data_IF_610588448706
#
_entry.id   IF_610588448706
#
_cell.length_a   1.000
_cell.length_b   1.000
_cell.length_c   1.000
_cell.angle_alpha   90.00
_cell.angle_beta   90.00
_cell.angle_gamma   90.00
#
_symmetry.space_group_name_H-M   'P 1'
#
loop_
_entity.id
_entity.type
_entity.pdbx_description
1 polymer ?
#
# COMPACT_ATOMS: atom_id res chain seq x y z
N UNK A 1 -18.23 -8.21 4.41
CA UNK A 1 -17.14 -7.55 3.41
C UNK A 1 -16.61 -7.37 2.20
N UNK A 2 -16.69 -8.43 1.77
CA UNK A 2 -16.47 -8.76 0.57
C UNK A 2 -14.94 -8.98 -0.18
N UNK A 3 -14.18 -9.02 1.04
CA UNK A 3 -12.44 -8.80 1.35
C UNK A 3 -12.24 -10.35 0.59
N UNK A 4 -11.43 -10.70 0.38
CA UNK A 4 -10.45 -11.44 -0.27
C UNK A 4 -9.18 -11.43 0.39
N UNK A 5 -9.05 -13.23 0.71
CA UNK A 5 -7.69 -13.46 1.29
C UNK A 5 -7.14 -14.38 -0.29
N UNK A 6 -5.72 -14.39 -0.54
CA UNK A 6 -5.06 -15.20 -1.75
C UNK A 6 -3.71 -15.66 -1.27
N UNK A 7 -3.62 -17.04 -1.13
CA UNK A 7 -1.65 -17.72 -1.16
C UNK A 7 -1.49 -18.31 -0.17
N UNK A 8 -0.64 -18.92 -0.22
CA UNK A 8 -0.97 -19.64 0.88
C UNK A 8 -0.64 -19.69 2.68
N UNK A 9 0.61 -18.66 2.60
CA UNK A 9 0.92 -18.12 3.42
C UNK A 9 -0.33 -17.00 4.13
N UNK A 10 -1.06 -16.33 3.40
CA UNK A 10 -1.99 -14.86 3.96
C UNK A 10 -3.37 -16.11 4.62
N UNK A 11 -3.32 -15.47 6.01
CA UNK A 11 -4.58 -15.62 6.86
C UNK A 11 -4.46 -14.80 7.96
N UNK A 12 -5.82 -15.03 8.74
CA UNK A 12 -6.03 -14.12 10.00
C UNK A 12 -5.71 -14.87 11.13
N UNK A 13 -4.52 -14.67 11.69
CA UNK A 13 -4.03 -15.31 12.83
C UNK A 13 -4.36 -14.14 14.56
N UNK A 14 -4.90 -14.53 15.23
CA UNK A 14 -5.09 -14.07 16.55
C UNK A 14 -5.61 -12.37 16.40
N UNK A 15 -6.55 -11.83 15.32
CA UNK A 15 -7.04 -10.76 15.21
C UNK A 15 -6.32 -10.43 13.91
N UNK A 16 -4.86 -10.69 13.56
CA UNK A 16 -4.00 -9.61 12.62
C UNK A 16 -4.19 -10.73 10.88
N UNK A 17 -3.74 -9.84 10.58
CA UNK A 17 -3.48 -10.30 8.55
C UNK A 17 -2.21 -10.97 8.76
N UNK A 18 -1.78 -12.32 8.55
CA UNK A 18 -0.42 -12.60 8.18
C UNK A 18 -0.62 -12.46 6.38
N UNK A 19 0.65 -11.80 6.21
CA UNK A 19 1.12 -12.21 4.51
C UNK A 19 2.24 -12.80 4.31
N UNK A 20 2.73 -13.00 4.90
CA UNK A 20 3.95 -13.67 4.47
C UNK A 20 4.58 -14.58 5.70
N UNK A 21 4.86 -15.86 5.64
CA UNK A 21 5.60 -16.77 6.64
C UNK A 21 7.36 -16.98 6.60
N UNK A 22 8.02 -16.24 8.08
CA UNK A 22 9.51 -17.06 7.28
C UNK A 22 9.65 -18.22 7.27
N UNK A 23 10.89 -18.56 6.56
CA UNK A 23 10.53 -19.89 6.14
C UNK A 23 9.82 -20.61 5.24
N UNK A 24 8.61 -19.96 4.48
CA UNK A 24 8.52 -20.21 3.29
C UNK A 24 9.35 -20.73 2.07
N UNK A 25 9.41 -21.26 1.47
CA UNK A 25 9.84 -21.36 -0.31
C UNK A 25 8.78 -20.06 -0.89
N UNK A 26 9.56 -19.77 -2.14
CA UNK A 26 8.24 -18.63 -3.53
C UNK A 26 7.33 -18.89 -3.24
N UNK A 27 6.90 -17.24 -2.87
CA UNK A 27 5.41 -17.05 -2.76
C UNK A 27 4.56 -16.02 -2.73
N UNK A 28 3.34 -15.56 -3.32
CA UNK A 28 3.03 -14.37 -3.22
C UNK A 28 1.33 -14.77 -2.42
N UNK A 29 1.14 -13.39 -1.76
CA UNK A 29 0.12 -13.37 -0.95
C UNK A 29 -0.29 -11.91 -1.06
N UNK A 30 -1.88 -12.04 -0.95
CA UNK A 30 -2.81 -10.65 -0.92
C UNK A 30 -3.90 -10.77 -0.12
N UNK A 31 -4.41 -9.69 0.06
CA UNK A 31 -5.74 -9.33 0.75
C UNK A 31 -6.53 -8.31 0.14
N UNK A 32 -7.48 -8.59 -0.55
CA UNK A 32 -7.87 -7.88 -1.43
C UNK A 32 -9.70 -7.05 -0.93
N UNK A 33 -9.24 -5.55 -0.72
CA UNK A 33 -10.59 -5.22 -0.19
C UNK A 33 -11.34 -4.41 -1.27
N UNK A 34 -13.03 -4.79 -1.72
CA UNK A 34 -13.79 -3.97 -2.47
C UNK A 34 -13.68 -2.47 -2.67
N UNK A 35 -13.98 -2.00 -3.66
CA UNK A 35 -14.09 -0.56 -4.32
C UNK A 35 -15.04 -0.13 -3.01
N UNK A 36 -14.17 1.29 -2.16
CA UNK A 36 -15.37 2.67 -1.44
C UNK A 36 -15.75 3.54 -2.28
N UNK A 37 -17.16 3.40 -2.16
CA UNK A 37 -17.63 4.81 -2.56
C UNK A 37 -16.93 5.89 -2.29
N UNK A 38 -16.90 7.11 -2.95
CA UNK A 38 -16.36 8.21 -2.93
C UNK A 38 -14.60 8.13 -2.72
N UNK A 39 -13.82 7.05 -3.38
CA UNK A 39 -12.92 6.83 -3.28
C UNK A 39 -12.17 8.12 -4.07
N UNK A 40 -12.65 7.79 -5.39
CA UNK A 40 -11.96 8.84 -6.01
C UNK A 40 -12.15 10.23 -5.79
N UNK A 41 -12.23 10.54 -5.02
CA UNK A 41 -12.68 11.71 -4.29
C UNK A 41 -11.53 12.49 -3.47
N UNK A 42 -10.95 10.80 -2.86
CA UNK A 42 -9.65 11.48 -1.64
C UNK A 42 -10.12 9.93 -0.56
N UNK A 43 -8.81 9.41 -0.07
CA UNK A 43 -8.55 8.49 0.75
C UNK A 43 -7.55 8.81 2.13
N UNK A 44 -7.99 8.15 2.99
CA UNK A 44 -6.54 7.67 4.02
C UNK A 44 -6.70 6.47 4.49
N UNK A 45 -5.32 5.53 4.02
CA UNK A 45 -5.27 4.05 4.65
C UNK A 45 -4.50 4.54 6.07
N UNK A 46 -5.04 3.88 7.00
CA UNK A 46 -3.63 3.87 8.21
C UNK A 46 -3.88 2.35 8.73
N UNK A 47 -2.85 1.94 8.96
CA UNK A 47 -2.11 0.70 9.72
C UNK A 47 -0.94 0.34 10.45
N UNK A 48 -1.12 -0.90 11.24
CA UNK A 48 0.08 -1.07 12.15
C UNK A 48 0.51 -2.27 11.52
N UNK A 49 1.57 -2.61 11.61
CA UNK A 49 2.60 -3.27 10.85
C UNK A 49 3.77 -3.82 12.12
N UNK A 50 3.74 -5.39 11.67
CA UNK A 50 5.31 -6.32 12.20
C UNK A 50 5.52 -6.89 11.22
N UNK A 51 7.45 -7.00 10.65
CA UNK A 51 8.17 -7.48 9.79
C UNK A 51 8.93 -7.99 11.04
N UNK A 52 9.58 -9.55 10.91
CA UNK A 52 10.07 -10.17 11.50
C UNK A 52 10.75 -11.30 10.71
N UNK A 53 12.37 -11.23 10.53
CA UNK A 53 12.88 -12.36 10.09
C UNK A 53 14.00 -13.01 11.69
N UNK A 54 13.58 -14.49 11.35
CA UNK A 54 14.46 -15.28 12.42
C UNK A 54 15.99 -14.90 12.03
N UNK A 55 16.91 -15.30 12.85
CA UNK A 55 18.05 -15.77 12.71
C UNK A 55 18.26 -16.87 11.66
N UNK A 56 18.99 -16.67 10.69
CA UNK A 56 19.45 -18.07 9.65
C UNK A 56 20.22 -17.32 8.78
N UNK A 57 20.20 -18.00 7.39
CA UNK A 57 20.76 -18.05 6.08
C UNK A 57 20.30 -17.03 5.48
N UNK A 58 19.13 -16.13 5.84
CA UNK A 58 18.51 -15.82 4.65
C UNK A 58 18.67 -14.30 5.18
N UNK A 59 18.86 -12.85 4.47
CA UNK A 59 18.13 -12.08 4.64
C UNK A 59 16.56 -11.77 4.85
N UNK A 60 16.01 -10.50 5.18
CA UNK A 60 14.61 -10.49 4.89
C UNK A 60 14.14 -9.95 3.73
N UNK A 61 13.09 -10.40 2.99
CA UNK A 61 12.95 -10.46 1.76
C UNK A 61 10.98 -10.67 1.67
N UNK A 62 10.38 -10.48 0.17
CA UNK A 62 11.23 -9.53 -0.86
C UNK A 62 10.59 -8.11 -0.37
N UNK A 63 9.17 -8.26 0.09
CA UNK A 63 8.91 -7.14 0.67
C UNK A 63 7.13 -7.46 0.59
N UNK A 64 6.60 -6.07 0.29
CA UNK A 64 4.87 -6.09 0.31
C UNK A 64 4.57 -4.48 -0.12
N UNK A 65 3.77 -4.05 -0.29
CA UNK A 65 2.56 -2.98 -0.68
C UNK A 65 1.57 -3.07 -0.40
N UNK A 66 1.07 -1.73 0.09
CA UNK A 66 -0.42 -1.23 -0.22
C UNK A 66 -0.58 -0.88 -1.35
N UNK A 67 -1.89 -1.34 -1.63
CA UNK A 67 -2.66 -0.80 -3.55
C UNK A 67 -3.65 -0.19 -3.40
N UNK A 68 -3.71 0.55 -4.66
CA UNK A 68 -5.18 1.10 -4.53
C UNK A 68 -5.38 1.12 -6.44
N UNK A 69 -6.18 0.16 -7.36
CA UNK A 69 -6.49 0.49 -8.39
C UNK A 69 -7.41 -0.34 -9.10
N UNK A 70 -7.07 -0.40 -10.03
CA UNK A 70 -7.86 -1.76 -11.54
C UNK A 70 -7.64 -2.81 -11.03
N UNK A 71 -7.65 -3.77 -10.48
CA UNK A 71 -7.32 -5.01 -10.26
C UNK A 71 -8.67 -5.60 -9.89
N UNK A 72 -8.44 -7.21 -10.28
CA UNK A 72 -9.62 -7.98 -9.30
C UNK A 72 -9.34 -8.33 -8.11
N UNK A 73 -10.56 -7.97 -7.54
CA UNK A 73 -10.25 -9.05 -6.32
C UNK A 73 -9.76 -10.71 -5.74
N UNK A 74 -9.21 -10.43 -4.82
CA UNK A 74 -7.89 -11.66 -4.99
C UNK A 74 -6.34 -11.72 -6.21
N UNK A 75 -6.80 -11.03 -6.73
CA UNK A 75 -5.31 -10.39 -7.46
C UNK A 75 -4.35 -10.31 -6.80
N UNK A 76 -2.91 -11.04 -7.00
CA UNK A 76 -1.99 -10.70 -6.32
C UNK A 76 -0.65 -10.28 -6.90
N UNK A 77 0.14 -9.63 -6.11
CA UNK A 77 1.26 -8.94 -6.57
C UNK A 77 2.25 -9.97 -7.35
N UNK A 78 3.10 -9.41 -8.38
CA UNK A 78 3.94 -10.03 -8.98
C UNK A 78 5.45 -9.54 -9.53
N UNK A 79 5.55 -8.20 -8.73
CA UNK A 79 6.83 -7.56 -8.54
C UNK A 79 7.22 -8.19 -6.87
N UNK A 80 8.66 -7.49 -6.74
CA UNK A 80 8.99 -8.37 -5.27
C UNK A 80 8.77 -7.38 -4.27
N UNK A 81 7.85 -6.29 -4.55
CA UNK A 81 7.07 -5.71 -3.09
C UNK A 81 6.20 -6.03 -3.35
N UNK A 82 5.11 -7.21 -3.80
CA UNK A 82 4.40 -7.02 -4.01
C UNK A 82 3.01 -6.35 -4.83
N UNK A 83 3.57 -5.19 -5.73
CA UNK A 83 2.79 -4.34 -6.63
C UNK A 83 1.48 -5.34 -7.44
N UNK A 84 0.11 -5.11 -7.36
CA UNK A 84 -0.71 -5.50 -8.07
C UNK A 84 -1.15 -4.70 -8.87
N UNK A 85 -1.50 -5.20 -9.99
CA UNK A 85 -2.16 -4.53 -11.48
C UNK A 85 -1.32 -3.69 -11.93
N UNK A 86 0.04 -4.46 -12.35
CA UNK A 86 1.12 -3.71 -12.61
C UNK A 86 1.20 -3.46 -14.52
N UNK A 87 -0.11 -4.52 -14.83
CA UNK A 87 -0.69 -3.49 -15.93
C UNK A 87 -2.13 -3.01 -16.64
N UNK A 88 -2.48 -2.59 -14.90
CA UNK A 88 -3.67 -1.46 -14.47
C UNK A 88 -3.20 -0.67 -14.25
N UNK A 89 -4.55 0.61 -14.00
CA UNK A 89 -4.07 1.76 -13.53
C UNK A 89 -4.11 1.28 -12.17
N UNK A 90 -3.35 1.64 -10.97
CA UNK A 90 -2.73 1.52 -10.05
C UNK A 90 -2.20 2.05 -9.21
N UNK A 91 -2.05 3.06 -8.04
CA UNK A 91 -0.85 3.17 -6.92
C UNK A 91 -0.52 1.98 -5.67
N UNK A 92 0.85 1.90 -5.95
CA UNK A 92 1.80 1.19 -5.04
C UNK A 92 2.50 1.98 -4.56
N UNK A 93 2.18 1.78 -3.09
CA UNK A 93 2.73 2.61 -1.56
C UNK A 93 3.57 0.59 -1.10
N UNK A 94 5.11 0.90 -1.39
CA UNK A 94 5.77 -0.14 -1.67
C UNK A 94 7.00 -0.08 -0.16
N UNK A 95 6.88 -0.88 0.33
CA UNK A 95 8.25 -1.67 0.76
C UNK A 95 8.87 -2.76 0.77
N UNK A 96 10.01 -2.27 -0.07
CA UNK A 96 10.99 -3.29 0.06
C UNK A 96 11.86 -4.13 0.95
N UNK A 97 11.96 -5.18 1.05
CA UNK A 97 13.07 -5.31 2.41
C UNK A 97 13.94 -5.84 1.95
N UNK A 98 14.18 -6.54 0.44
CA UNK A 98 15.47 -7.15 -0.10
C UNK A 98 16.31 -6.18 -0.78
N UNK A 99 17.56 -6.60 -0.88
CA UNK A 99 18.85 -5.65 -1.42
C UNK A 99 19.28 -6.39 -2.89
N UNK A 100 18.79 -6.11 -3.65
CA UNK A 100 18.94 -6.98 -5.19
C UNK A 100 20.28 -6.84 -5.81
N UNK A 101 20.32 -5.25 -5.68
CA UNK A 101 21.67 -5.06 -6.62
C UNK A 101 21.85 -3.70 -5.78
N UNK A 102 23.07 -3.01 -5.00
CA UNK A 102 23.37 -2.03 -4.43
C UNK A 102 22.27 -1.16 -3.88
N UNK A 103 21.60 -1.31 -2.80
CA UNK A 103 20.65 -0.28 -2.09
C UNK A 103 19.42 0.02 -2.81
N UNK A 104 18.51 -1.18 -3.25
CA UNK A 104 17.12 -0.94 -3.49
C UNK A 104 16.10 -1.24 -2.63
N UNK A 105 16.52 -1.84 -1.04
CA UNK A 105 15.91 -1.55 -0.01
C UNK A 105 15.31 -0.39 0.23
N UNK A 106 14.32 -0.20 0.42
CA UNK A 106 13.53 1.02 1.10
C UNK A 106 11.82 1.13 0.95
N UNK A 107 11.39 2.45 1.03
CA UNK A 107 10.37 2.81 0.57
C UNK A 107 9.42 3.83 -0.53
N UNK A 108 8.77 3.00 -1.35
CA UNK A 108 8.69 3.99 -2.65
C UNK A 108 7.06 3.87 -2.84
N UNK A 109 6.94 5.13 -3.66
CA UNK A 109 5.65 4.90 -4.13
C UNK A 109 5.83 4.75 -5.94
N UNK A 110 4.83 3.76 -6.34
CA UNK A 110 4.57 3.61 -7.45
C UNK A 110 3.31 3.33 -7.80
N UNK A 111 3.10 2.89 -9.46
CA UNK A 111 1.90 2.54 -10.35
C UNK A 111 1.91 3.22 -11.84
N UNK A 112 0.99 2.71 -12.03
CA UNK A 112 0.32 3.11 -13.26
C UNK A 112 -0.81 3.90 -13.23
N UNK A 113 -1.07 4.95 -13.01
CA UNK A 113 -2.17 5.87 -13.46
C UNK A 113 -2.84 6.81 -14.51
N UNK A 114 -3.76 6.55 -15.49
CA UNK A 114 -4.36 7.43 -16.14
C UNK A 114 -3.74 6.97 -17.70
N UNK A 115 -2.63 5.66 -17.04
CA UNK A 115 -2.11 4.94 -18.45
C UNK A 115 -0.57 5.11 -18.75
N UNK A 116 -0.35 6.43 -17.84
CA UNK A 116 1.14 6.93 -17.73
C UNK A 116 1.64 6.11 -16.47
N UNK A 117 2.77 5.53 -16.82
CA UNK A 117 4.12 4.92 -15.68
C UNK A 117 4.14 5.72 -14.81
N UNK A 118 4.35 5.99 -13.62
CA UNK A 118 4.59 7.03 -12.76
C UNK A 118 5.90 6.58 -12.06
N UNK A 119 6.19 5.10 -12.50
CA UNK A 119 7.87 4.45 -11.58
C UNK A 119 7.62 4.50 -10.36
N UNK A 120 8.98 4.46 -10.19
CA UNK A 120 9.53 5.15 -8.92
C UNK A 120 9.98 6.52 -9.18
N UNK A 121 9.46 7.50 -9.92
CA UNK A 121 9.18 8.49 -9.95
C UNK A 121 8.75 9.66 -8.80
N UNK A 122 7.38 9.34 -8.27
CA UNK A 122 6.43 9.94 -7.73
C UNK A 122 6.64 11.04 -6.22
N UNK A 123 8.16 10.14 -5.95
CA UNK A 123 8.86 10.24 -4.88
C UNK A 123 10.27 10.62 -4.92
N UNK A 124 11.17 10.51 -4.06
CA UNK A 124 12.71 10.58 -3.87
C UNK A 124 12.69 8.77 -3.87
N UNK A 125 12.99 7.77 -3.75
CA UNK A 125 13.14 6.53 -3.65
C UNK A 125 14.15 6.94 -1.85
N UNK A 126 13.17 6.44 -0.97
CA UNK A 126 13.87 6.81 0.54
C UNK A 126 14.80 5.10 0.23
N UNK A 127 15.66 5.40 0.28
CA UNK A 127 17.36 4.01 -0.17
C UNK A 127 17.95 3.41 1.52
N UNK A 128 17.64 2.88 2.12
CA UNK A 128 18.27 2.55 3.19
C UNK A 128 17.40 1.18 3.55
N UNK A 129 18.52 1.12 4.69
CA UNK A 129 18.28 -0.55 5.25
C UNK A 129 16.52 -0.53 5.97
N UNK A 130 15.97 -1.51 5.90
CA UNK A 130 15.05 -1.25 6.38
C UNK A 130 14.53 -2.59 7.83
N UNK A 131 15.44 -3.45 7.78
CA UNK A 131 15.61 -4.48 8.78
C UNK A 131 16.99 -5.04 8.36
N UNK A 132 17.66 -5.69 9.94
CA UNK A 132 18.22 -7.01 9.56
C UNK A 132 18.22 -8.45 9.84
N UNK A 133 19.30 -9.03 9.47
CA UNK A 133 18.79 -10.64 9.91
C UNK A 133 18.90 -10.64 11.42
N UNK A 134 17.12 -11.33 11.51
CA UNK A 134 16.98 -11.29 13.18
C UNK A 134 16.64 -10.74 13.85
N UNK A 135 16.40 -9.26 13.19
CA UNK A 135 15.48 -8.27 13.51
C UNK A 135 13.64 -8.51 13.57
N UNK A 136 13.36 -7.94 14.59
CA UNK A 136 12.11 -7.48 14.26
C UNK A 136 11.50 -5.96 14.62
N UNK A 137 10.68 -5.80 13.45
CA UNK A 137 10.25 -4.07 13.35
C UNK A 137 8.60 -3.93 13.64
N UNK A 138 8.37 -3.04 13.98
CA UNK A 138 7.07 -2.54 14.31
C UNK A 138 6.70 -1.10 14.08
N UNK A 139 5.71 -0.83 13.72
CA UNK A 139 5.36 0.43 13.34
C UNK A 139 3.99 0.87 12.82
N UNK A 140 3.52 2.31 12.05
CA UNK A 140 2.37 2.19 11.76
C UNK A 140 2.94 2.91 10.18
N UNK A 141 1.85 2.61 9.24
CA UNK A 141 2.05 3.78 7.90
C UNK A 141 0.81 3.92 7.95
N UNK A 142 0.68 5.01 6.99
CA UNK A 142 -0.57 5.89 6.64
C UNK A 142 -0.09 6.36 4.83
N UNK A 143 -1.13 5.58 4.28
CA UNK A 143 -1.35 6.16 2.77
C UNK A 143 -2.30 7.19 2.51
N UNK A 144 -2.40 8.08 1.47
CA UNK A 144 -3.53 9.00 1.16
C UNK A 144 -3.50 9.58 -0.36
N UNK A 145 -4.71 9.58 -0.60
CA UNK A 145 -4.74 10.49 -1.74
C UNK A 145 -5.67 11.32 -2.10
N UNK A 146 -5.59 12.65 -2.38
CA UNK A 146 -5.95 14.06 -2.29
C UNK A 146 -6.26 14.27 -3.67
N UNK A 147 -7.90 14.11 -4.05
CA UNK A 147 -8.42 14.56 -5.60
C UNK A 147 -8.42 15.68 -5.51
N UNK A 148 -8.35 16.00 -4.55
CA UNK A 148 -8.50 18.10 -4.86
C UNK A 148 -6.63 18.43 -5.25
N UNK A 149 -6.03 18.01 -4.71
CA UNK A 149 -4.73 18.30 -5.04
C UNK A 149 -4.45 17.96 -5.84
N UNK A 150 -4.83 16.92 -6.24
CA UNK A 150 -4.00 15.90 -7.10
C UNK A 150 -2.80 15.23 -6.80
N UNK A 151 -2.83 14.78 -5.58
CA UNK A 151 -1.59 13.94 -4.69
C UNK A 151 -1.53 12.72 -3.97
N UNK A 152 -0.97 12.44 -3.50
CA UNK A 152 -0.74 11.25 -2.57
C UNK A 152 0.67 11.36 -1.78
N UNK A 153 0.62 10.92 -0.60
CA UNK A 153 1.60 10.31 0.38
C UNK A 153 1.41 9.42 1.11
N UNK A 154 2.59 9.17 0.99
CA UNK A 154 3.42 7.92 2.12
C UNK A 154 3.86 8.13 3.13
N UNK A 155 3.78 8.09 4.60
CA UNK A 155 4.12 7.99 5.64
C UNK A 155 4.36 6.68 6.77
N UNK A 156 5.75 6.59 7.01
CA UNK A 156 6.05 4.63 7.94
C UNK A 156 6.85 5.46 8.92
N UNK A 157 6.73 4.75 9.88
CA UNK A 157 7.25 4.73 11.57
C UNK A 157 8.23 3.35 11.77
N UNK A 158 8.70 3.75 12.75
CA UNK A 158 9.46 1.83 13.36
C UNK A 158 10.01 0.88 12.18
N UNK A 159 10.74 1.83 10.89
CA UNK A 159 11.70 1.49 9.87
C UNK A 159 13.12 1.79 10.66
N UNK A 160 14.10 1.14 10.01
CA UNK A 160 15.32 1.91 10.12
C UNK A 160 15.80 3.02 8.90
N UNK A 161 14.98 2.84 7.95
CA UNK A 161 14.71 3.92 6.81
C UNK A 161 13.08 4.01 6.89
N UNK A 162 12.77 5.61 7.45
CA UNK A 162 10.98 5.89 7.42
C UNK A 162 10.78 6.71 5.87
N UNK A 163 9.37 6.51 5.37
CA UNK A 163 8.85 7.71 4.36
C UNK A 163 8.25 8.49 4.96
N UNK A 164 9.00 10.35 4.67
CA UNK A 164 7.95 11.01 4.68
C UNK A 164 7.73 11.66 3.33
N UNK A 165 7.05 10.94 2.88
CA UNK A 165 5.78 11.29 1.23
C UNK A 165 5.34 12.28 1.20
N UNK A 166 4.97 13.53 1.15
CA UNK A 166 4.14 14.51 1.56
C UNK A 166 3.68 15.06 0.11
N UNK A 167 2.18 15.33 -0.12
CA UNK A 167 1.83 16.02 -1.09
C UNK A 167 2.78 15.78 -2.79
N UNK A 168 2.87 14.50 -3.05
CA UNK A 168 3.85 13.93 -4.01
C UNK A 168 2.32 14.18 -5.35
N UNK A 169 2.86 15.17 -6.96
CA UNK A 169 1.84 15.39 -7.57
C UNK A 169 1.46 13.63 -8.36
N UNK A 170 0.39 13.80 -9.03
CA UNK A 170 -0.02 12.76 -9.66
C UNK A 170 0.29 13.12 -11.38
N UNK A 171 0.46 14.41 -11.55
CA UNK A 171 0.54 15.08 -13.10
C UNK A 171 -0.64 14.88 -13.28
N UNK A 172 -1.76 15.47 -12.40
CA UNK A 172 -2.95 15.43 -12.94
C UNK A 172 -4.15 14.47 -13.21
N UNK A 173 -3.08 13.06 -13.19
CA UNK A 173 -4.17 11.71 -13.25
C UNK A 173 -4.88 11.41 -11.38
N UNK A 174 -6.21 10.62 -12.09
CA UNK A 174 -7.00 10.54 -11.00
C UNK A 174 -7.02 9.26 -10.39
N UNK A 175 -7.36 8.65 -9.21
CA UNK A 175 -8.49 7.76 -9.12
C UNK A 175 -9.54 7.66 -9.64
N UNK A 176 -9.73 6.37 -9.14
CA UNK A 176 -11.51 6.27 -9.35
C UNK A 176 -12.17 5.27 -8.73
N UNK A 177 -13.61 5.74 -8.46
CA UNK A 177 -14.59 4.75 -7.14
C UNK A 177 -15.04 3.49 -7.37
N UNK A 178 -14.23 2.80 -9.02
CA UNK A 178 -14.45 0.96 -9.33
C UNK A 178 -13.34 0.73 -8.40
N UNK A 179 -11.82 1.16 -8.32
CA UNK A 179 -10.94 0.74 -7.80
C UNK A 179 -10.95 0.15 -6.78
N UNK A 180 -10.09 -0.89 -6.33
CA UNK A 180 -10.17 -1.87 -5.38
C UNK A 180 -8.72 -1.19 -4.25
N UNK A 181 -9.17 -1.71 -3.52
CA UNK A 181 -7.44 -1.48 -2.37
C UNK A 181 -7.39 -3.11 -1.50
N UNK A 182 -6.14 -3.10 -1.74
CA UNK A 182 -5.51 -4.18 -0.96
C UNK A 182 -3.79 -3.82 -1.13
N UNK A 183 -3.76 -5.15 -0.09
CA UNK A 183 -2.40 -5.79 0.50
C UNK A 183 -1.68 -6.58 -0.03
N UNK A 184 -0.50 -6.62 -0.32
CA UNK A 184 0.32 -7.62 -1.10
C UNK A 184 1.64 -7.84 -1.06
N UNK A 185 2.15 -9.61 -0.91
CA UNK A 185 2.99 -9.67 -0.73
C UNK A 185 4.12 -10.54 -0.82
N UNK A 186 5.34 -10.76 -1.66
CA UNK A 186 6.24 -11.81 -1.78
C UNK A 186 7.10 -11.99 -1.21
N UNK A 187 7.70 -13.72 -1.15
CA UNK A 187 8.75 -13.88 -0.69
C UNK A 187 9.30 -15.12 -1.25
N UNK A 188 10.99 -14.99 -1.46
CA UNK A 188 11.47 -15.34 -2.39
C UNK A 188 12.48 -16.80 -1.87
N UNK A 189 13.90 -16.97 -1.89
CA UNK A 189 14.53 -17.91 -1.73
C UNK A 189 15.29 -17.12 -0.05
N UNK A 190 14.94 -15.99 0.14
CA UNK A 190 14.76 -15.04 1.26
C UNK A 190 13.15 -14.80 1.98
N UNK A 191 13.04 -14.64 3.08
CA UNK A 191 11.62 -14.52 3.61
C UNK A 191 12.05 -13.81 4.66
N UNK A 192 10.32 -13.31 5.42
CA UNK A 192 10.19 -12.93 6.50
C UNK A 192 9.07 -13.21 6.83
N UNK A 193 8.52 -13.10 8.49
CA UNK A 193 7.10 -12.64 8.60
C UNK A 193 6.51 -11.61 8.75
N UNK A 194 5.28 -11.26 7.87
CA UNK A 194 4.39 -9.58 7.59
C UNK A 194 3.43 -10.23 8.17
N UNK A 195 2.93 -9.13 9.16
CA UNK A 195 1.67 -9.22 10.17
C UNK A 195 1.08 -7.47 9.73
N UNK A 196 -0.08 -7.49 9.48
CA UNK A 196 -1.11 -6.12 9.15
C UNK A 196 -2.04 -6.04 10.05
N UNK A 197 -2.45 -5.21 11.01
CA UNK A 197 -3.20 -4.80 12.20
C UNK A 197 -3.59 -3.67 12.02
N UNK A 198 -4.88 -3.53 12.54
CA UNK A 198 -5.62 -2.40 13.19
C UNK A 198 -6.02 -1.12 11.33
N UNK A 199 -5.77 -1.95 10.52
CA UNK A 199 -6.16 -1.38 9.00
C UNK A 199 -7.42 -0.41 9.23
N UNK A 200 -7.52 0.71 9.03
CA UNK A 200 -8.69 1.91 8.81
C UNK A 200 -8.42 2.25 7.46
N UNK A 201 -9.60 2.22 6.58
CA UNK A 201 -9.60 3.04 4.85
C UNK A 201 -10.91 4.11 5.15
N UNK A 202 -10.75 5.34 5.30
CA UNK A 202 -11.98 6.43 5.34
C UNK A 202 -11.80 7.20 4.17
N UNK A 203 -12.84 7.50 2.91
CA UNK A 203 -12.76 8.33 2.13
C UNK A 203 -13.57 9.18 2.35
N UNK A 204 -13.39 10.37 1.54
CA UNK A 204 -13.83 11.61 1.55
C UNK A 204 -14.97 11.58 1.34
N UNK A 205 -16.40 12.20 2.26
CA UNK A 205 -17.74 12.58 2.22
C UNK A 205 -17.93 12.78 1.31
N UNK A 206 -19.25 12.70 0.34
CA UNK A 206 -19.25 13.92 -0.93
C UNK A 206 -19.86 15.10 -0.30
N UNK A 207 -19.90 16.11 -0.43
CA UNK A 207 -20.35 16.97 -0.29
C UNK A 207 -22.14 17.11 -0.22
N UNK A 208 -22.32 17.09 0.90
CA UNK A 208 -24.14 16.96 1.49
C UNK A 208 -24.90 17.65 0.46
N UNK A 209 -25.38 17.69 -0.74
CA UNK A 209 -26.12 18.37 -1.78
C UNK A 209 -27.17 19.42 -0.48
N UNK A 210 -27.30 19.12 0.02
CA UNK A 210 -28.31 20.30 1.67
C UNK A 210 -26.97 21.48 1.96
N UNK A 211 -25.98 21.11 1.68
CA UNK A 211 -24.97 22.39 2.14
C UNK A 211 -24.75 23.30 0.62
N UNK A 212 -25.02 22.97 -0.33
CA UNK A 212 -25.10 23.75 -1.62
C UNK A 212 -26.60 24.23 -1.60
N UNK A 213 -27.71 23.44 -1.25
CA UNK A 213 -29.11 24.30 -1.75
C UNK A 213 -29.34 25.56 -0.02
N UNK A 214 -28.83 25.16 1.22
CA UNK A 214 -28.18 26.16 2.03
C UNK A 214 -27.89 27.32 1.50
N UNK A 215 -26.80 27.80 0.85
CA UNK A 215 -25.96 28.16 0.42
C UNK A 215 -26.60 29.31 -1.01
N UNK A 216 -27.54 28.38 -2.38
CA UNK A 216 -28.41 29.20 -2.70
C UNK A 216 -29.48 29.78 -2.58
N UNK A 217 -30.43 29.53 -1.59
CA UNK A 217 -31.09 30.08 -0.67
C UNK A 217 -31.16 31.39 0.09
N UNK A 218 -30.19 31.76 0.34
CA UNK A 218 -29.47 33.30 0.70
C UNK A 218 -28.78 34.38 -0.19
N UNK A 219 -28.79 33.94 -1.55
CA UNK A 219 -28.25 34.87 -2.28
C UNK A 219 -29.27 35.42 -3.34
N UNK A 220 -30.81 35.62 -3.01
CA UNK A 220 -32.07 36.41 -3.23
C UNK A 220 -32.75 37.08 -2.16
N UNK A 221 -31.83 37.82 -1.86
CA UNK A 221 -32.53 39.11 -1.14
C UNK A 221 -31.79 40.52 -1.12
#
# INVERSE_FOLDING_TARGET
DGSVITGAAASVQGGRLQLTIDNQGLGFSSYTIPALANSSQGWTASWDYEIFDSVGANVPADGFSFNYGDFDMGARGQAEEGMIGFAANNLSFEVDTWMNFDAEQGVNISGIVGGVDIGNQLGAFNNGPILNDGQRVTGSMTASYDAVAGTVSFVTTGLETNADFVGIDLGGNSGDDAWNFGFSARVGGANQDLFIDNLVITTVPEPSGLALLGLGAFGFF
#
